data_IF_052613091963
#
_entry.id   IF_052613091963
#
_cell.length_a   1.000
_cell.length_b   1.000
_cell.length_c   1.000
_cell.angle_alpha   90.00
_cell.angle_beta   90.00
_cell.angle_gamma   90.00
#
_symmetry.space_group_name_H-M   'P 1'
#
loop_
_entity.id
_entity.type
_entity.pdbx_description
1 polymer ?
#
# COMPACT_ATOMS: atom_id res chain seq x y z
N UNK A 1 9.20 17.60 9.52
CA UNK A 1 10.82 18.23 10.08
C UNK A 1 11.17 17.18 11.59
N UNK A 2 11.99 16.19 10.89
CA UNK A 2 12.68 15.59 12.15
C UNK A 2 13.51 16.02 12.85
N UNK A 3 13.96 16.75 13.78
CA UNK A 3 14.64 18.09 15.06
C UNK A 3 15.66 17.59 15.25
N UNK A 4 15.72 16.27 15.56
CA UNK A 4 16.70 15.71 16.63
C UNK A 4 16.56 14.48 16.45
N UNK A 5 17.26 13.51 15.89
CA UNK A 5 17.49 11.65 15.35
C UNK A 5 18.69 11.13 16.04
N UNK A 6 18.00 11.15 18.10
CA UNK A 6 19.09 10.21 19.16
C UNK A 6 18.71 9.28 19.93
N UNK A 7 19.39 8.51 20.70
CA UNK A 7 19.06 7.86 22.04
C UNK A 7 18.45 8.70 22.65
N UNK A 8 17.36 8.19 23.39
CA UNK A 8 16.77 9.10 24.28
C UNK A 8 17.67 9.83 25.33
N UNK A 9 18.82 8.48 26.05
CA UNK A 9 19.93 9.52 26.84
C UNK A 9 21.23 10.36 26.27
N UNK A 10 20.70 10.32 25.06
CA UNK A 10 21.96 11.53 24.22
C UNK A 10 21.37 12.61 24.43
N UNK A 11 19.50 12.59 23.90
CA UNK A 11 18.79 13.71 23.91
C UNK A 11 18.71 14.18 25.39
N UNK A 12 18.59 13.58 26.50
CA UNK A 12 19.20 13.96 27.69
C UNK A 12 19.75 14.56 27.99
N UNK A 13 20.98 14.29 27.72
CA UNK A 13 22.40 14.74 27.93
C UNK A 13 21.77 16.64 26.96
N UNK A 14 22.07 16.20 25.77
CA UNK A 14 22.08 17.29 24.84
C UNK A 14 20.99 18.33 25.21
N UNK A 15 19.77 17.82 25.59
CA UNK A 15 18.55 19.07 26.04
C UNK A 15 19.16 19.56 27.94
N UNK A 16 19.75 19.11 28.74
CA UNK A 16 20.56 19.21 29.69
C UNK A 16 21.75 20.43 29.39
N UNK A 17 22.84 19.94 28.63
CA UNK A 17 23.59 20.86 28.13
C UNK A 17 23.72 21.96 26.89
N UNK A 18 22.25 22.54 26.42
CA UNK A 18 21.37 23.48 26.12
C UNK A 18 20.48 24.22 27.12
N UNK A 19 20.33 24.21 28.37
CA UNK A 19 19.63 24.82 28.94
C UNK A 19 18.19 24.37 29.51
N UNK A 20 18.03 23.46 28.94
CA UNK A 20 16.24 22.77 29.39
C UNK A 20 16.46 21.20 30.00
N UNK A 21 17.17 20.75 30.70
CA UNK A 21 16.69 19.03 31.37
C UNK A 21 15.12 19.37 31.67
N UNK A 22 15.33 17.62 31.74
CA UNK A 22 13.97 17.20 32.06
C UNK A 22 13.46 16.81 33.46
N UNK A 23 12.48 17.65 33.73
CA UNK A 23 12.11 17.67 35.13
C UNK A 23 12.06 16.44 35.21
N UNK A 24 12.40 15.89 36.82
CA UNK A 24 12.02 14.47 37.71
C UNK A 24 10.56 14.11 37.47
N UNK A 25 9.51 14.54 37.22
CA UNK A 25 8.22 13.92 37.02
C UNK A 25 7.78 14.19 36.01
N UNK A 26 8.15 14.22 34.50
CA UNK A 26 8.25 14.60 33.43
C UNK A 26 8.63 13.48 32.61
N UNK A 27 7.71 12.83 31.75
CA UNK A 27 8.04 11.69 30.59
C UNK A 27 8.95 12.25 29.63
N UNK A 28 10.14 11.77 29.31
CA UNK A 28 11.45 13.00 28.62
C UNK A 28 10.67 13.02 27.12
N UNK A 29 10.15 12.20 26.48
CA UNK A 29 9.64 12.27 25.49
C UNK A 29 8.29 13.65 25.36
N UNK A 30 7.51 13.75 25.71
CA UNK A 30 7.04 15.13 26.71
C UNK A 30 7.14 15.88 26.56
N UNK A 31 8.51 16.32 27.54
CA UNK A 31 9.21 17.40 27.36
C UNK A 31 10.23 17.68 26.64
N UNK A 32 10.44 17.14 25.24
CA UNK A 32 10.77 17.35 24.25
C UNK A 32 10.22 17.66 23.25
N UNK A 33 8.81 16.99 23.29
CA UNK A 33 7.84 17.18 21.54
C UNK A 33 7.58 18.83 22.68
N UNK A 34 7.57 19.08 23.59
CA UNK A 34 7.04 20.34 24.15
C UNK A 34 8.03 21.81 24.12
N UNK A 35 9.17 20.98 23.79
CA UNK A 35 10.27 22.17 23.85
C UNK A 35 10.43 22.14 22.39
N UNK A 36 10.46 21.51 21.52
CA UNK A 36 10.51 21.68 20.16
C UNK A 36 8.89 22.50 19.18
N UNK A 37 7.69 22.14 19.94
CA UNK A 37 6.72 22.26 19.21
C UNK A 37 6.34 23.18 19.38
N UNK A 38 5.90 24.22 18.34
CA UNK A 38 5.80 25.75 18.48
C UNK A 38 4.29 25.23 18.77
N UNK A 39 3.39 24.57 18.94
CA UNK A 39 1.48 24.52 18.70
C UNK A 39 1.18 24.62 20.06
N UNK A 40 1.86 24.48 21.17
CA UNK A 40 1.91 24.20 22.21
C UNK A 40 1.93 25.69 23.32
N UNK A 41 2.04 26.52 22.57
CA UNK A 41 2.38 28.07 23.27
C UNK A 41 0.37 28.44 23.94
N UNK A 42 0.57 27.65 24.76
CA UNK A 42 -0.83 28.31 26.36
C UNK A 42 0.08 28.75 27.78
N UNK A 43 0.53 29.86 27.51
CA UNK A 43 0.61 30.45 28.58
C UNK A 43 2.18 31.45 28.03
N UNK A 44 1.74 32.74 27.90
CA UNK A 44 2.91 33.68 28.27
C UNK A 44 3.59 33.77 29.45
N UNK A 45 2.95 33.00 30.08
CA UNK A 45 3.77 33.35 32.24
C UNK A 45 4.35 32.06 32.09
N UNK A 46 4.54 31.29 31.56
CA UNK A 46 5.31 30.03 31.81
C UNK A 46 6.60 29.95 30.88
N UNK A 47 7.26 31.02 30.55
CA UNK A 47 8.58 31.38 29.62
C UNK A 47 9.40 30.14 30.66
N UNK A 48 10.19 29.20 29.40
CA UNK A 48 11.35 28.49 30.20
C UNK A 48 12.25 29.24 30.95
N UNK A 49 12.40 29.21 31.80
CA UNK A 49 13.30 30.52 32.80
C UNK A 49 14.75 30.55 31.94
N UNK A 50 14.59 31.85 31.61
CA UNK A 50 15.91 32.44 30.83
C UNK A 50 15.34 33.33 29.48
N UNK A 51 13.84 33.51 29.25
CA UNK A 51 13.03 34.85 28.33
C UNK A 51 13.79 34.53 27.20
N UNK A 52 13.60 32.93 26.29
CA UNK A 52 14.46 33.15 25.30
C UNK A 52 12.88 32.42 24.36
N UNK A 53 12.77 33.23 23.52
CA UNK A 53 11.64 32.59 22.31
C UNK A 53 12.05 31.17 21.97
N UNK A 54 10.64 30.41 22.06
CA UNK A 54 10.48 29.36 21.56
C UNK A 54 11.63 28.80 20.17
N UNK A 55 11.37 29.51 19.56
CA UNK A 55 12.09 29.67 17.95
C UNK A 55 13.65 30.28 18.35
N UNK A 56 14.07 31.14 18.82
CA UNK A 56 15.56 30.80 19.36
C UNK A 56 15.92 29.83 19.70
N UNK A 57 15.18 29.04 20.70
CA UNK A 57 15.61 27.89 21.05
C UNK A 57 15.89 26.59 20.26
N UNK A 58 14.76 26.76 19.39
CA UNK A 58 14.96 25.23 18.17
C UNK A 58 16.34 25.94 17.16
N UNK A 59 16.04 27.45 17.21
CA UNK A 59 17.43 27.49 16.12
C UNK A 59 18.95 27.00 16.79
N UNK A 60 18.89 27.71 18.10
CA UNK A 60 20.40 27.00 19.02
C UNK A 60 20.56 25.60 18.98
N UNK A 61 19.21 24.84 19.04
CA UNK A 61 19.36 23.61 19.52
C UNK A 61 19.55 22.90 18.19
N UNK A 62 19.30 23.34 17.01
CA UNK A 62 18.99 22.91 15.43
C UNK A 62 20.89 22.99 15.54
N UNK A 63 21.53 24.33 15.03
CA UNK A 63 22.97 24.92 15.52
C UNK A 63 23.67 24.27 16.34
N UNK A 64 23.26 23.67 17.10
CA UNK A 64 23.96 22.53 18.44
C UNK A 64 24.13 21.47 18.17
N UNK A 65 22.87 21.38 17.36
CA UNK A 65 22.81 19.55 16.92
C UNK A 65 23.64 19.41 15.85
N UNK A 66 23.78 19.99 14.93
CA UNK A 66 24.48 20.15 13.66
C UNK A 66 26.29 19.88 13.54
N UNK A 67 26.61 20.81 14.79
CA UNK A 67 27.91 21.01 15.53
C UNK A 67 28.67 19.53 16.83
N UNK A 68 27.50 18.98 17.02
CA UNK A 68 27.83 17.53 17.66
C UNK A 68 28.32 16.59 17.37
N UNK A 69 28.79 15.88 18.06
CA UNK A 69 29.25 14.66 17.41
C UNK A 69 28.21 13.79 17.65
N UNK A 70 27.11 14.28 18.11
CA UNK A 70 25.49 13.29 18.38
C UNK A 70 25.62 13.05 16.66
N UNK A 71 25.77 14.35 15.78
CA UNK A 71 24.96 14.16 14.39
C UNK A 71 25.85 13.56 13.34
N UNK A 72 28.10 13.67 14.25
CA UNK A 72 28.57 12.86 12.89
C UNK A 72 28.33 11.55 13.23
N UNK A 73 27.75 10.77 14.61
CA UNK A 73 27.42 9.27 14.94
C UNK A 73 26.76 9.01 14.45
N UNK A 74 25.28 9.99 14.05
CA UNK A 74 24.10 9.28 13.04
C UNK A 74 24.06 9.50 11.72
N UNK A 75 25.15 10.10 11.83
CA UNK A 75 25.60 10.72 9.76
C UNK A 75 26.34 9.07 9.73
N UNK A 76 27.28 8.24 10.71
CA UNK A 76 27.81 7.26 10.09
C UNK A 76 26.88 6.53 10.31
N UNK A 77 26.24 5.87 11.26
CA UNK A 77 25.35 5.09 11.54
C UNK A 77 24.45 4.37 10.20
N UNK A 78 23.82 6.71 9.52
CA UNK A 78 22.76 5.60 8.40
C UNK A 78 23.95 5.75 7.29
N UNK A 79 24.68 5.87 7.37
CA UNK A 79 25.78 5.70 5.89
C UNK A 79 26.07 4.29 5.84
N UNK A 80 26.26 3.36 7.22
CA UNK A 80 26.34 1.56 7.03
C UNK A 80 25.04 1.25 7.21
N UNK A 81 23.95 1.77 7.35
CA UNK A 81 22.52 1.15 7.36
C UNK A 81 22.12 1.37 5.79
N UNK A 82 22.55 2.31 4.91
CA UNK A 82 22.44 2.63 4.18
C UNK A 82 23.12 1.70 3.22
N UNK A 83 24.57 1.25 3.15
CA UNK A 83 25.10 0.20 2.64
C UNK A 83 24.89 -0.91 2.78
N UNK A 84 24.15 -1.24 4.24
CA UNK A 84 23.77 -2.68 3.86
C UNK A 84 22.49 -2.44 3.70
N UNK A 85 22.06 -1.81 3.54
CA UNK A 85 20.23 -1.61 2.99
C UNK A 85 20.76 -1.72 1.29
N UNK A 86 21.59 -0.89 0.92
CA UNK A 86 21.93 -1.53 -0.84
C UNK A 86 22.39 -2.34 -0.98
N UNK A 87 23.47 -3.06 -0.36
CA UNK A 87 23.39 -4.52 -0.21
C UNK A 87 22.39 -5.79 -0.08
N UNK A 88 21.68 -5.21 0.70
CA UNK A 88 20.71 -6.14 0.71
C UNK A 88 19.35 -6.39 -0.63
N UNK A 89 19.34 -4.73 -1.14
CA UNK A 89 18.47 -4.32 -2.07
C UNK A 89 18.80 -5.23 -3.64
N UNK A 90 20.28 -5.39 -3.71
CA UNK A 90 20.97 -5.20 -4.77
C UNK A 90 20.71 -6.53 -6.01
N UNK A 91 19.91 -7.32 -5.55
CA UNK A 91 19.27 -9.04 -5.80
C UNK A 91 18.06 -9.07 -5.39
N UNK A 92 17.39 -8.17 -5.48
CA UNK A 92 15.83 -8.14 -5.92
C UNK A 92 15.60 -8.38 -7.52
N UNK A 93 16.18 -9.39 -7.87
CA UNK A 93 16.16 -9.77 -9.30
C UNK A 93 14.42 -9.79 -9.42
N UNK A 94 14.08 -8.50 -10.13
CA UNK A 94 12.54 -8.33 -10.43
C UNK A 94 11.84 -10.08 -11.23
N UNK A 95 10.88 -10.15 -10.01
CA UNK A 95 10.44 -11.55 -10.97
C UNK A 95 9.29 -10.84 -12.13
N UNK A 96 9.73 -11.90 -13.07
CA UNK A 96 9.21 -11.34 -14.92
C UNK A 96 8.22 -11.38 -14.39
N UNK A 97 7.33 -10.36 -15.30
CA UNK A 97 6.01 -9.73 -15.46
C UNK A 97 5.02 -10.88 -15.30
N UNK A 98 5.06 -12.13 -16.49
CA UNK A 98 4.50 -12.81 -16.32
C UNK A 98 4.78 -14.03 -15.25
N UNK A 99 5.43 -13.98 -14.59
CA UNK A 99 5.89 -15.08 -13.34
C UNK A 99 5.02 -14.15 -12.37
N UNK A 100 4.68 -12.97 -12.12
CA UNK A 100 3.83 -12.15 -11.07
C UNK A 100 2.39 -12.06 -11.42
N UNK A 101 2.26 -12.29 -13.19
CA UNK A 101 0.92 -12.47 -13.17
C UNK A 101 0.33 -13.85 -13.14
N UNK A 102 1.06 -14.49 -13.62
CA UNK A 102 0.95 -16.63 -13.30
C UNK A 102 0.60 -16.41 -11.56
N UNK A 103 1.64 -15.86 -10.69
CA UNK A 103 1.11 -15.62 -9.39
C UNK A 103 0.15 -15.42 -9.00
N UNK A 104 -0.60 -13.78 -9.31
CA UNK A 104 -1.77 -13.19 -9.54
C UNK A 104 -2.74 -13.98 -9.29
N UNK A 105 -3.00 -14.30 -10.77
CA UNK A 105 -3.97 -15.23 -11.26
C UNK A 105 -4.00 -16.79 -10.65
N UNK A 106 -3.57 -17.71 -10.49
CA UNK A 106 -2.95 -18.55 -10.15
C UNK A 106 -4.39 -18.45 -8.26
N UNK A 107 -3.75 -17.06 -7.57
CA UNK A 107 -4.05 -16.75 -6.49
C UNK A 107 -5.67 -16.58 -6.63
N UNK A 108 -5.87 -15.83 -7.16
CA UNK A 108 -7.03 -15.44 -8.07
C UNK A 108 -7.91 -16.71 -8.34
N UNK A 109 -7.19 -17.33 -8.60
CA UNK A 109 -8.14 -18.66 -9.51
C UNK A 109 -8.24 -19.44 -8.26
N UNK A 110 -7.48 -19.74 -7.41
CA UNK A 110 -7.99 -20.65 -6.17
C UNK A 110 -9.10 -19.85 -5.11
N UNK A 111 -8.89 -18.43 -5.14
CA UNK A 111 -9.93 -17.88 -4.33
C UNK A 111 -11.62 -18.00 -5.02
N UNK A 112 -11.22 -18.06 -6.79
CA UNK A 112 -12.70 -17.94 -7.08
C UNK A 112 -13.08 -19.11 -7.59
N UNK A 113 -12.27 -20.45 -7.01
CA UNK A 113 -12.80 -21.60 -6.54
C UNK A 113 -13.53 -21.91 -5.28
N UNK A 114 -12.96 -21.36 -4.39
CA UNK A 114 -13.82 -21.07 -2.93
C UNK A 114 -14.81 -20.88 -2.89
N UNK A 115 -15.09 -19.87 -3.66
CA UNK A 115 -16.97 -19.41 -3.24
C UNK A 115 -17.36 -19.45 -4.89
N UNK A 116 -17.45 -20.94 -4.89
CA UNK A 116 -17.72 -21.47 -6.19
C UNK A 116 -19.16 -21.46 -6.91
N UNK A 117 -20.29 -21.53 -6.17
CA UNK A 117 -21.54 -21.74 -6.20
C UNK A 117 -21.82 -20.87 -7.37
N UNK A 118 -21.95 -19.65 -7.53
CA UNK A 118 -22.44 -19.06 -8.49
C UNK A 118 -21.78 -19.19 -9.80
N UNK A 119 -20.27 -18.76 -9.71
CA UNK A 119 -18.99 -19.30 -11.36
C UNK A 119 -19.65 -20.72 -11.90
N UNK A 120 -19.32 -21.58 -10.73
CA UNK A 120 -19.43 -23.21 -11.18
C UNK A 120 -20.79 -23.63 -11.74
N UNK A 121 -22.19 -22.90 -11.33
CA UNK A 121 -23.48 -22.65 -11.94
C UNK A 121 -23.61 -21.90 -13.28
N UNK A 122 -22.65 -21.42 -12.77
CA UNK A 122 -22.43 -20.59 -14.95
C UNK A 122 -21.63 -21.35 -15.49
N UNK A 123 -20.26 -21.39 -15.51
CA UNK A 123 -19.79 -22.73 -16.35
C UNK A 123 -20.94 -23.88 -16.45
N UNK A 124 -21.52 -24.58 -15.50
CA UNK A 124 -22.38 -25.57 -16.21
C UNK A 124 -23.34 -25.09 -16.74
N UNK A 125 -24.49 -24.15 -16.75
CA UNK A 125 -25.17 -23.52 -18.04
C UNK A 125 -24.66 -23.43 -18.97
N UNK A 126 -23.10 -22.65 -18.85
CA UNK A 126 -22.67 -22.70 -20.45
C UNK A 126 -22.00 -24.09 -21.08
N UNK A 127 -21.82 -24.54 -20.26
CA UNK A 127 -21.19 -26.43 -20.95
C UNK A 127 -22.50 -27.10 -21.43
N UNK A 128 -23.89 -26.72 -21.11
CA UNK A 128 -25.40 -27.57 -21.86
C UNK A 128 -25.34 -26.76 -22.72
N UNK A 129 -25.11 -25.24 -22.42
CA UNK A 129 -25.46 -24.59 -24.15
C UNK A 129 -24.95 -24.66 -24.83
N UNK A 130 -23.75 -24.66 -24.70
CA UNK A 130 -22.39 -24.96 -25.69
C UNK A 130 -22.46 -26.65 -26.62
N UNK A 131 -22.67 -27.77 -25.23
CA UNK A 131 -23.23 -28.59 -26.44
C UNK A 131 -24.56 -28.58 -27.21
N UNK A 132 -25.80 -28.36 -26.39
CA UNK A 132 -27.40 -27.92 -27.08
C UNK A 132 -26.62 -27.67 -27.98
N UNK A 133 -26.05 -26.13 -28.32
CA UNK A 133 -25.68 -25.78 -29.73
C UNK A 133 -24.44 -26.71 -30.75
N UNK A 134 -23.62 -27.30 -30.13
CA UNK A 134 -23.10 -28.41 -30.94
C UNK A 134 -23.75 -29.44 -31.61
N UNK A 135 -24.78 -29.91 -30.44
CA UNK A 135 -25.29 -31.48 -31.02
C UNK A 135 -26.73 -30.75 -32.19
N UNK A 136 -26.93 -29.52 -32.03
CA UNK A 136 -27.99 -29.00 -33.02
C UNK A 136 -27.58 -28.84 -34.43
N UNK A 137 -26.50 -28.57 -34.59
CA UNK A 137 -25.72 -28.09 -35.71
C UNK A 137 -24.49 -29.15 -35.87
N UNK A 138 -24.38 -30.08 -35.54
CA UNK A 138 -23.68 -31.43 -35.81
C UNK A 138 -23.45 -31.89 -37.08
N UNK A 139 -24.92 -31.54 -37.87
CA UNK A 139 -24.79 -32.08 -39.05
C UNK A 139 -25.69 -30.92 -40.33
N UNK A 140 -25.86 -30.05 -39.88
CA UNK A 140 -26.18 -29.24 -41.16
C UNK A 140 -25.58 -29.44 -42.27
N UNK A 141 -25.92 -29.33 -43.68
CA UNK A 141 -25.77 -29.85 -44.88
C UNK A 141 -25.32 -28.78 -45.87
N UNK A 142 -24.79 -28.77 -46.71
CA UNK A 142 -24.17 -27.52 -47.87
C UNK A 142 -25.74 -26.80 -48.59
N UNK A 143 -26.50 -26.64 -48.03
CA UNK A 143 -28.47 -25.85 -48.45
C UNK A 143 -28.18 -24.38 -47.96
N UNK A 144 -29.03 -23.74 -48.74
CA UNK A 144 -29.57 -22.33 -48.66
C UNK A 144 -29.83 -22.29 -46.99
N UNK A 145 -30.73 -23.55 -46.83
CA UNK A 145 -30.87 -23.31 -45.18
C UNK A 145 -29.83 -23.52 -44.15
N UNK A 146 -28.75 -23.91 -44.66
CA UNK A 146 -27.61 -23.87 -43.78
C UNK A 146 -26.84 -22.57 -43.59
N UNK A 147 -27.26 -22.28 -44.37
CA UNK A 147 -26.25 -20.53 -44.15
C UNK A 147 -27.32 -19.89 -43.11
N UNK A 148 -28.25 -19.87 -43.51
CA UNK A 148 -29.54 -18.87 -42.57
C UNK A 148 -29.10 -19.73 -40.82
N UNK A 149 -29.04 -21.18 -40.85
CA UNK A 149 -28.85 -22.21 -39.28
C UNK A 149 -27.53 -21.23 -39.02
N UNK A 150 -26.69 -21.27 -39.73
CA UNK A 150 -25.44 -20.49 -39.77
C UNK A 150 -25.42 -18.89 -38.75
N UNK A 151 -25.66 -18.17 -39.54
CA UNK A 151 -26.05 -17.08 -38.98
C UNK A 151 -27.02 -16.95 -37.92
N UNK A 152 -27.94 -17.38 -37.63
CA UNK A 152 -29.11 -17.25 -36.47
C UNK A 152 -27.64 -17.68 -35.24
N UNK A 153 -27.31 -19.14 -35.68
CA UNK A 153 -25.77 -19.96 -34.50
C UNK A 153 -24.99 -18.65 -34.20
N UNK A 154 -24.58 -17.49 -35.56
CA UNK A 154 -23.35 -16.34 -34.90
C UNK A 154 -24.20 -15.17 -34.20
N UNK A 155 -25.33 -14.84 -34.57
CA UNK A 155 -26.02 -13.87 -33.60
C UNK A 155 -26.63 -14.56 -32.41
N UNK A 156 -26.90 -15.88 -32.60
CA UNK A 156 -27.16 -16.44 -31.25
C UNK A 156 -26.22 -16.29 -29.67
N UNK A 157 -24.84 -17.10 -30.42
CA UNK A 157 -23.23 -16.63 -29.65
C UNK A 157 -22.96 -15.27 -29.19
N UNK A 158 -23.38 -14.22 -30.39
CA UNK A 158 -22.97 -12.98 -29.94
C UNK A 158 -23.74 -12.35 -28.52
N UNK A 159 -24.84 -12.31 -29.33
CA UNK A 159 -26.05 -11.85 -28.00
C UNK A 159 -25.88 -12.82 -26.62
N UNK A 160 -25.68 -13.87 -26.39
CA UNK A 160 -25.57 -14.77 -25.36
C UNK A 160 -24.10 -13.93 -24.49
N UNK A 161 -23.06 -14.12 -25.56
CA UNK A 161 -21.63 -13.53 -24.60
C UNK A 161 -22.05 -12.20 -24.03
N UNK A 162 -22.96 -11.72 -24.61
CA UNK A 162 -23.28 -9.73 -24.63
C UNK A 162 -24.17 -10.13 -23.13
N UNK A 163 -24.89 -10.74 -22.83
CA UNK A 163 -25.57 -10.90 -22.04
C UNK A 163 -24.76 -11.21 -20.73
N UNK A 164 -23.90 -12.45 -21.05
CA UNK A 164 -22.73 -13.03 -20.05
C UNK A 164 -21.99 -11.60 -19.42
N UNK A 165 -21.74 -10.38 -20.18
CA UNK A 165 -20.86 -9.49 -20.01
C UNK A 165 -21.35 -8.62 -19.13
N UNK A 166 -22.70 -8.52 -19.30
CA UNK A 166 -23.35 -8.13 -18.40
C UNK A 166 -23.68 -8.14 -16.93
N UNK A 167 -23.74 -10.11 -17.11
CA UNK A 167 -23.78 -10.52 -15.86
C UNK A 167 -22.84 -10.81 -14.90
N UNK A 168 -21.68 -10.90 -15.67
CA UNK A 168 -20.21 -10.18 -14.48
C UNK A 168 -20.20 -9.09 -13.71
N UNK A 169 -21.01 -7.91 -14.45
CA UNK A 169 -20.57 -6.77 -13.55
C UNK A 169 -21.02 -6.25 -12.12
N UNK A 170 -21.88 -7.67 -11.26
CA UNK A 170 -22.22 -6.95 -9.90
C UNK A 170 -21.41 -7.73 -9.28
N UNK A 171 -20.51 -8.95 -9.35
CA UNK A 171 -19.43 -9.20 -9.00
C UNK A 171 -17.94 -8.22 -9.34
N UNK A 172 -17.72 -7.59 -9.81
CA UNK A 172 -16.71 -6.73 -10.00
C UNK A 172 -16.94 -5.57 -9.35
N UNK A 173 -18.42 -5.18 -8.76
CA UNK A 173 -18.64 -3.96 -8.14
C UNK A 173 -18.21 -4.86 -6.42
N UNK A 174 -18.86 -5.84 -6.06
CA UNK A 174 -18.57 -6.47 -4.68
C UNK A 174 -17.21 -6.87 -4.32
N UNK A 175 -16.50 -7.09 -5.14
CA UNK A 175 -14.77 -6.77 -5.06
C UNK A 175 -14.16 -5.75 -4.85
N UNK A 176 -15.00 -4.55 -5.75
CA UNK A 176 -14.03 -3.37 -4.93
C UNK A 176 -14.73 -2.69 -4.01
N UNK A 177 -15.66 -3.03 -2.98
CA UNK A 177 -16.90 -2.83 -2.05
C UNK A 177 -15.70 -3.57 -0.85
N UNK A 178 -15.05 -4.29 -1.02
CA UNK A 178 -14.22 -4.86 -0.27
C UNK A 178 -12.63 -4.62 0.51
N UNK A 179 -12.25 -3.51 -0.54
CA UNK A 179 -10.78 -2.66 0.18
C UNK A 179 -11.52 -1.36 0.74
#
# INVERSE_FOLDING_TARGET
VVLLAATIHLLDSFFSSNNSPCPSLQSPSDHFVNTINKDFEQDPEKGLGGGLSTEEAIHILVKSYDSSEISHQVQKELSEIKKRVSHTMEKKRHADFLTQCLILTRRSFVNMHREAGYYWLRLLIYGVLALSLGTMFFHIGSSNESIQARASLLVFVVTFVTFITVGGFPSFVEDMKVK
#
